data_IF_069217665820
#
_entry.id   IF_069217665820
#
_cell.length_a   1.000
_cell.length_b   1.000
_cell.length_c   1.000
_cell.angle_alpha   90.00
_cell.angle_beta   90.00
_cell.angle_gamma   90.00
#
_symmetry.space_group_name_H-M   'P 1'
#
loop_
_entity.id
_entity.type
_entity.pdbx_description
1 polymer ?
#
# COMPACT_ATOMS: atom_id res chain seq x y z
N UNK A 1 11.49 3.87 22.43
CA UNK A 1 11.33 4.92 21.55
C UNK A 1 12.93 4.79 20.78
N UNK A 2 12.97 5.03 19.43
CA UNK A 2 13.56 4.37 18.51
C UNK A 2 14.93 5.48 18.50
N UNK A 3 15.88 5.41 18.14
CA UNK A 3 16.80 6.43 17.85
C UNK A 3 16.44 7.55 16.97
N UNK A 4 15.91 8.64 17.56
CA UNK A 4 16.36 10.16 16.05
C UNK A 4 17.32 10.60 15.89
N UNK A 5 17.31 11.57 14.63
CA UNK A 5 18.30 12.31 14.41
C UNK A 5 18.17 13.78 15.19
N UNK A 6 19.74 14.01 15.51
CA UNK A 6 19.90 15.44 16.20
C UNK A 6 18.72 16.79 15.45
N UNK A 7 18.83 16.42 14.09
CA UNK A 7 17.75 17.60 13.27
C UNK A 7 17.10 16.64 11.87
N UNK A 8 15.51 17.38 11.59
CA UNK A 8 14.83 16.36 11.02
C UNK A 8 15.61 16.56 9.33
N UNK A 9 15.67 15.59 8.77
CA UNK A 9 15.62 15.19 6.77
C UNK A 9 14.36 16.15 6.51
N UNK A 10 14.96 17.18 5.97
CA UNK A 10 13.54 17.95 5.02
C UNK A 10 13.32 18.24 3.71
N UNK A 11 14.15 17.33 3.18
CA UNK A 11 14.66 17.03 1.79
C UNK A 11 13.04 16.57 1.49
N UNK A 12 12.59 16.54 0.25
CA UNK A 12 11.36 16.19 -0.25
C UNK A 12 11.82 15.20 -1.36
N UNK A 13 11.30 14.29 -1.44
CA UNK A 13 11.14 13.58 -2.95
C UNK A 13 9.44 13.50 -3.41
N UNK A 14 9.34 14.94 -4.41
CA UNK A 14 7.80 15.33 -5.05
C UNK A 14 7.72 14.65 -6.61
N UNK A 15 6.73 13.57 -6.62
CA UNK A 15 6.51 13.43 -8.46
C UNK A 15 4.85 13.88 -8.20
N UNK A 16 4.35 13.96 -9.53
CA UNK A 16 3.03 14.56 -10.32
C UNK A 16 3.19 13.65 -11.53
N UNK A 17 1.94 13.16 -11.89
CA UNK A 17 1.57 12.56 -13.19
C UNK A 17 -0.19 12.94 -13.44
N UNK A 18 -0.75 12.72 -14.62
CA UNK A 18 -1.32 13.26 -14.98
C UNK A 18 -1.94 12.34 -16.06
N UNK A 19 -3.08 12.04 -15.98
CA UNK A 19 -3.69 10.96 -17.64
C UNK A 19 -5.46 12.48 -18.18
N UNK A 20 -6.26 11.50 -18.98
CA UNK A 20 -7.26 12.12 -18.86
C UNK A 20 -8.56 12.05 -18.28
N UNK A 21 -7.92 10.90 -16.96
CA UNK A 21 -8.91 11.21 -15.67
C UNK A 21 -8.96 11.63 -14.39
N UNK A 22 -7.43 11.10 -14.00
CA UNK A 22 -7.07 11.81 -12.93
C UNK A 22 -5.26 12.63 -12.91
N UNK A 23 -5.13 13.47 -11.83
CA UNK A 23 -3.91 14.18 -11.68
C UNK A 23 -3.19 13.74 -10.09
N UNK A 24 -2.44 13.47 -10.52
CA UNK A 24 -1.77 12.93 -9.29
C UNK A 24 -0.74 13.71 -8.74
N UNK A 25 -0.10 13.76 -7.65
CA UNK A 25 0.71 14.69 -6.54
C UNK A 25 0.67 13.45 -5.64
N UNK A 26 2.43 13.09 -5.35
CA UNK A 26 2.64 12.46 -4.11
C UNK A 26 4.16 13.35 -3.64
N UNK A 27 4.29 12.58 -2.38
CA UNK A 27 5.58 13.69 -1.62
C UNK A 27 5.54 13.06 -0.63
N UNK A 28 7.02 12.35 -0.63
CA UNK A 28 7.76 11.80 1.05
C UNK A 28 9.08 12.53 1.28
N UNK A 29 9.09 12.51 2.66
CA UNK A 29 10.60 13.15 3.43
C UNK A 29 10.58 12.24 4.73
N UNK A 30 11.93 11.89 5.11
CA UNK A 30 12.41 11.08 5.97
C UNK A 30 11.83 11.64 7.13
N UNK A 31 11.92 13.05 7.52
CA UNK A 31 11.57 13.50 8.76
C UNK A 31 13.14 13.27 9.91
N UNK A 32 12.38 13.37 11.05
CA UNK A 32 13.28 12.56 12.47
C UNK A 32 14.01 11.71 12.76
N UNK A 33 13.60 10.07 11.25
CA UNK A 33 13.93 8.66 11.45
C UNK A 33 15.05 9.20 11.24
N UNK A 34 15.74 7.50 11.51
CA UNK A 34 17.46 7.69 10.76
C UNK A 34 17.10 7.25 9.72
N UNK A 35 16.09 6.36 9.22
CA UNK A 35 16.40 5.70 7.90
C UNK A 35 14.44 6.37 7.27
N UNK A 36 14.28 5.91 5.90
CA UNK A 36 13.18 6.22 5.68
C UNK A 36 12.87 4.94 5.11
N UNK A 37 11.66 4.39 5.49
CA UNK A 37 11.47 3.11 5.61
C UNK A 37 10.00 2.70 4.44
N UNK A 38 9.56 4.17 4.37
CA UNK A 38 8.00 4.32 3.24
C UNK A 38 8.80 3.75 1.48
N UNK A 39 7.93 3.04 1.44
CA UNK A 39 7.55 3.39 -0.26
C UNK A 39 6.29 4.00 -0.58
N UNK A 40 6.13 4.14 -1.60
CA UNK A 40 4.84 4.40 -2.57
C UNK A 40 4.91 3.89 -4.14
N UNK A 41 3.33 3.58 -4.46
CA UNK A 41 3.20 3.49 -5.95
C UNK A 41 2.11 4.70 -6.59
N UNK A 42 2.47 5.18 -7.61
CA UNK A 42 0.95 5.88 -8.36
C UNK A 42 1.57 5.70 -9.50
N UNK A 43 0.60 4.71 -10.65
CA UNK A 43 0.58 4.18 -11.27
C UNK A 43 -0.57 4.74 -12.35
N UNK A 44 -0.78 5.43 -13.62
CA UNK A 44 -1.70 5.55 -14.46
C UNK A 44 -1.92 4.70 -15.30
N UNK A 45 -1.70 3.26 -15.34
CA UNK A 45 -1.96 2.63 -16.85
C UNK A 45 -0.69 1.08 -16.03
N UNK A 46 -1.99 -0.01 -15.49
CA UNK A 46 -1.25 -1.15 -15.52
C UNK A 46 -0.99 -1.81 -16.54
N UNK A 47 0.05 -3.08 -16.60
CA UNK A 47 0.50 -4.26 -17.76
C UNK A 47 -0.76 -4.82 -18.37
N UNK A 48 -1.88 -5.15 -17.65
CA UNK A 48 -2.56 -6.23 -17.97
C UNK A 48 -4.21 -5.19 -18.04
N UNK A 49 -4.31 -4.05 -17.58
CA UNK A 49 -5.07 -3.22 -17.37
C UNK A 49 -5.23 -2.08 -17.68
N UNK A 50 -5.08 -1.37 -19.32
CA UNK A 50 -4.32 -0.13 -19.73
C UNK A 50 -5.15 1.00 -18.91
N UNK A 51 -6.32 1.00 -18.83
CA UNK A 51 -7.59 1.66 -18.79
C UNK A 51 -7.80 1.97 -16.42
N UNK A 52 -6.94 1.17 -16.05
CA UNK A 52 -6.99 1.41 -14.64
C UNK A 52 -5.79 1.84 -14.16
N UNK A 53 -6.35 2.89 -13.29
CA UNK A 53 -4.77 3.32 -12.29
C UNK A 53 -4.89 2.92 -10.67
N UNK A 54 -3.45 2.72 -10.26
CA UNK A 54 -3.36 2.33 -9.14
C UNK A 54 -2.19 3.24 -8.02
N UNK A 55 -2.94 3.05 -6.71
CA UNK A 55 -2.26 4.17 -6.27
C UNK A 55 -1.97 3.29 -4.53
N UNK A 56 -0.82 3.54 -4.36
CA UNK A 56 -0.44 3.10 -2.48
C UNK A 56 0.53 3.27 -1.91
N UNK A 57 0.21 3.40 -0.48
CA UNK A 57 1.31 3.95 0.23
C UNK A 57 1.51 2.73 1.28
N UNK A 58 3.04 2.55 1.59
CA UNK A 58 3.53 1.23 2.21
C UNK A 58 4.08 1.80 3.35
N UNK A 59 4.11 1.91 4.73
CA UNK A 59 4.87 1.82 5.86
C UNK A 59 6.01 1.06 6.25
N UNK A 60 7.07 0.83 6.25
CA UNK A 60 8.02 0.04 6.12
C UNK A 60 8.77 0.00 7.87
N UNK A 61 8.77 -1.21 8.72
CA UNK A 61 8.96 -1.07 10.00
C UNK A 61 9.95 -2.27 10.10
N UNK A 62 11.24 -1.98 10.82
CA UNK A 62 12.16 -3.08 10.98
C UNK A 62 13.10 -2.94 9.61
N UNK A 63 13.45 -1.83 8.32
CA UNK A 63 13.62 -1.90 7.12
C UNK A 63 12.79 -2.03 5.76
N UNK A 64 13.28 -0.76 5.06
CA UNK A 64 12.58 -0.64 3.97
C UNK A 64 12.42 -1.69 3.02
N UNK A 65 13.09 -2.53 3.25
CA UNK A 65 12.58 -4.25 1.60
C UNK A 65 11.46 -4.56 1.36
N UNK A 66 10.75 -4.69 2.57
CA UNK A 66 9.42 -5.42 2.77
C UNK A 66 8.23 -4.64 1.78
N UNK A 67 8.79 -2.85 1.96
CA UNK A 67 7.77 -2.37 1.77
C UNK A 67 7.84 -1.72 0.33
N UNK A 68 9.21 -1.65 -0.15
CA UNK A 68 9.78 -1.76 -1.47
C UNK A 68 9.85 -2.80 -2.52
N UNK A 69 9.42 -4.00 -2.19
CA UNK A 69 8.97 -4.86 -2.47
C UNK A 69 7.87 -4.92 -2.75
N UNK A 70 6.85 -4.64 -1.79
CA UNK A 70 5.24 -4.67 -1.97
C UNK A 70 4.88 -3.43 -3.14
N UNK A 71 5.26 -2.32 -3.27
CA UNK A 71 5.76 -1.55 -4.02
C UNK A 71 6.05 -2.20 -5.31
N UNK A 72 6.85 -2.68 -5.36
CA UNK A 72 7.18 -2.85 -7.02
C UNK A 72 5.87 -3.94 -7.10
N UNK A 73 5.50 -5.32 -6.54
CA UNK A 73 4.72 -6.45 -6.73
C UNK A 73 3.27 -6.23 -6.63
N UNK A 74 2.78 -5.68 -5.33
CA UNK A 74 1.23 -5.90 -5.38
C UNK A 74 0.10 -5.42 -6.56
N UNK A 75 0.28 -4.59 -7.31
CA UNK A 75 -0.03 -4.15 -8.25
C UNK A 75 -0.16 -4.97 -9.58
N UNK A 76 0.64 -5.90 -9.65
CA UNK A 76 0.88 -6.68 -10.69
C UNK A 76 0.03 -7.98 -10.31
N UNK A 77 0.31 -8.32 -8.61
CA UNK A 77 -0.40 -9.50 -8.20
C UNK A 77 -1.90 -9.04 -8.24
N UNK A 78 -1.98 -8.43 -8.08
CA UNK A 78 -3.57 -7.65 -8.32
C UNK A 78 -4.09 -8.27 -9.38
N UNK A 79 -3.39 -7.46 -10.86
CA UNK A 79 -4.36 -7.44 -11.58
C UNK A 79 -4.07 -8.65 -12.43
N UNK A 80 -2.99 -9.66 -11.83
CA UNK A 80 -2.87 -10.71 -12.41
C UNK A 80 -3.83 -11.99 -12.39
N UNK A 81 -4.83 -11.62 -11.59
CA UNK A 81 -5.30 -12.88 -10.60
C UNK A 81 -6.55 -13.07 -11.53
N UNK A 82 -6.45 -14.53 -11.90
CA UNK A 82 -8.24 -15.16 -12.63
C UNK A 82 -9.48 -14.04 -12.13
N UNK A 83 -9.61 -14.17 -10.77
CA UNK A 83 -10.86 -13.06 -10.09
C UNK A 83 -10.76 -11.57 -10.65
N UNK A 84 -9.70 -11.14 -11.11
CA UNK A 84 -9.60 -9.75 -11.55
C UNK A 84 -10.00 -9.70 -12.87
N UNK A 85 -10.08 -10.69 -13.66
CA UNK A 85 -10.37 -10.65 -15.39
C UNK A 85 -11.93 -11.27 -15.31
N UNK A 86 -12.50 -11.69 -14.56
CA UNK A 86 -13.84 -11.99 -13.79
C UNK A 86 -14.41 -10.74 -13.43
N UNK A 87 -13.78 -9.78 -13.19
CA UNK A 87 -14.66 -8.54 -12.31
C UNK A 87 -14.65 -8.22 -11.25
N UNK A 88 -13.85 -9.04 -10.21
CA UNK A 88 -14.37 -9.86 -8.67
C UNK A 88 -12.80 -8.95 -8.48
N UNK A 89 -13.29 -7.56 -8.32
CA UNK A 89 -11.51 -6.83 -8.03
C UNK A 89 -11.55 -6.81 -6.02
N UNK A 90 -12.74 -6.96 -5.49
CA UNK A 90 -12.26 -7.18 -4.17
C UNK A 90 -11.53 -8.48 -3.74
N UNK A 91 -11.65 -9.81 -4.26
CA UNK A 91 -11.28 -10.78 -4.30
C UNK A 91 -9.69 -11.12 -4.80
N UNK A 92 -9.65 -10.31 -6.45
CA UNK A 92 -8.41 -10.01 -6.56
C UNK A 92 -7.32 -9.13 -5.92
N UNK A 93 -7.89 -8.11 -5.51
CA UNK A 93 -6.96 -7.02 -3.97
C UNK A 93 -6.62 -8.24 -2.99
N UNK A 94 -7.42 -8.86 -1.96
CA UNK A 94 -7.14 -9.79 -1.47
C UNK A 94 -6.05 -11.06 -1.87
N UNK A 95 -6.00 -11.73 -2.71
CA UNK A 95 -5.48 -12.82 -2.93
C UNK A 95 -4.37 -11.86 -3.57
N UNK A 96 -3.86 -11.28 -4.29
CA UNK A 96 -2.89 -10.41 -4.62
C UNK A 96 -2.13 -9.77 -3.19
N UNK A 97 -3.00 -9.97 -2.04
CA UNK A 97 -1.80 -9.53 -0.85
C UNK A 97 -1.47 -10.41 -0.14
N UNK A 98 -2.27 -11.95 -0.48
CA UNK A 98 -1.80 -12.93 0.08
C UNK A 98 -0.49 -13.53 -0.58
N UNK A 99 -0.21 -13.56 -2.50
CA UNK A 99 0.44 -13.80 -2.88
C UNK A 99 1.74 -13.47 -2.49
N UNK A 100 1.58 -12.09 -2.56
CA UNK A 100 2.82 -10.88 -2.24
C UNK A 100 3.64 -11.71 -1.02
N UNK A 101 2.96 -11.44 -0.55
CA UNK A 101 3.28 -12.42 1.51
C UNK A 101 3.68 -13.90 1.70
N UNK A 102 3.12 -14.42 0.30
CA UNK A 102 3.62 -15.65 0.02
C UNK A 102 4.85 -16.15 -0.63
N UNK A 103 5.20 -14.99 -1.89
CA UNK A 103 6.20 -14.69 -2.67
C UNK A 103 7.33 -14.33 -1.50
N UNK A 104 6.77 -13.32 -0.76
CA UNK A 104 7.96 -12.89 0.14
C UNK A 104 8.87 -14.65 0.95
N UNK A 105 8.20 -15.23 1.29
CA UNK A 105 8.74 -16.46 1.89
C UNK A 105 9.38 -17.56 1.40
N UNK A 106 8.84 -17.14 0.23
CA UNK A 106 9.90 -18.08 -0.53
C UNK A 106 11.20 -17.60 -1.50
N UNK A 107 10.90 -16.13 -1.36
CA UNK A 107 12.51 -15.91 -1.98
C UNK A 107 13.53 -15.54 -1.06
N UNK A 108 14.84 -16.65 -1.37
CA UNK A 108 15.74 -16.31 -0.74
C UNK A 108 16.74 -15.11 0.23
N UNK A 109 16.02 -13.95 -0.71
CA UNK A 109 16.62 -12.78 -0.51
C UNK A 109 15.50 -11.96 0.89
N UNK A 110 14.25 -12.01 0.98
CA UNK A 110 12.99 -11.77 1.36
C UNK A 110 12.55 -12.68 2.85
N UNK A 111 12.78 -13.88 2.24
CA UNK A 111 12.59 -14.45 3.98
C UNK A 111 13.16 -14.62 5.10
N UNK A 112 14.38 -14.29 4.95
CA UNK A 112 14.79 -13.97 6.64
C UNK A 112 14.81 -12.49 6.92
N UNK A 113 13.90 -11.81 6.39
CA UNK A 113 13.68 -10.09 6.64
C UNK A 113 12.97 -9.97 7.52
N UNK A 114 13.31 -9.59 9.18
CA UNK A 114 12.51 -9.31 9.99
C UNK A 114 11.64 -8.17 10.35
N UNK A 115 11.64 -7.42 9.08
CA UNK A 115 10.76 -6.30 8.97
C UNK A 115 9.06 -6.71 8.19
N UNK A 116 8.54 -5.76 8.24
CA UNK A 116 7.40 -5.77 7.89
C UNK A 116 7.11 -4.29 6.98
N UNK A 117 5.73 -4.27 6.98
CA UNK A 117 4.78 -3.16 6.06
C UNK A 117 3.72 -2.91 5.89
N UNK A 118 3.01 -2.05 6.42
CA UNK A 118 1.44 -1.72 5.81
C UNK A 118 1.58 -1.77 4.38
N UNK A 119 0.43 -1.79 4.23
CA UNK A 119 -0.05 -1.28 2.68
C UNK A 119 -1.12 -0.90 2.31
N UNK A 120 -2.05 0.65 2.28
CA UNK A 120 -3.04 0.59 1.30
C UNK A 120 -3.13 0.98 0.14
N UNK A 121 -4.00 0.67 -0.69
CA UNK A 121 -4.12 1.02 -1.83
C UNK A 121 -5.33 1.58 -2.65
N UNK A 122 -5.13 1.98 -3.13
CA UNK A 122 -6.28 2.42 -4.29
C UNK A 122 -6.42 1.95 -5.65
N UNK A 123 -7.39 1.30 -5.90
CA UNK A 123 -7.46 1.01 -7.66
C UNK A 123 -9.01 1.64 -8.22
N UNK A 124 -8.41 2.48 -9.01
CA UNK A 124 -9.84 3.03 -10.03
C UNK A 124 -10.05 2.16 -11.43
N UNK A 125 -10.86 1.64 -11.34
CA UNK A 125 -11.05 0.55 -12.30
C UNK A 125 -12.62 0.87 -12.76
N UNK A 126 -13.18 1.06 -14.19
CA UNK A 126 -14.44 1.14 -15.09
C UNK A 126 -15.40 2.51 -13.91
N UNK A 127 -14.37 3.63 -14.01
CA UNK A 127 -15.49 4.34 -13.20
C UNK A 127 -15.48 4.42 -11.20
N UNK A 128 -15.08 2.88 -10.90
CA UNK A 128 -15.31 2.50 -10.03
C UNK A 128 -13.81 2.65 -9.00
N UNK A 129 -14.10 2.85 -7.26
CA UNK A 129 -12.97 2.89 -6.86
C UNK A 129 -13.03 2.07 -5.86
N UNK A 130 -11.66 1.29 -5.35
CA UNK A 130 -11.71 0.11 -4.47
C UNK A 130 -10.74 0.15 -4.11
N UNK A 131 -10.94 0.33 -2.69
CA UNK A 131 -9.68 0.17 -1.19
C UNK A 131 -9.63 -1.14 -0.93
N UNK A 132 -7.70 -0.93 -0.45
CA UNK A 132 -7.72 -2.22 0.34
C UNK A 132 -6.44 -1.96 1.18
N UNK A 133 -6.96 -2.68 2.12
CA UNK A 133 -6.19 -2.16 3.49
C UNK A 133 -5.24 -3.18 4.51
N UNK A 134 -4.16 -3.30 4.89
CA UNK A 134 -3.25 -4.24 5.83
C UNK A 134 -2.75 -2.94 6.76
N UNK A 135 -2.78 -3.15 7.99
CA UNK A 135 -2.02 -2.00 8.86
C UNK A 135 -2.99 -0.57 9.19
N UNK A 136 -2.27 0.44 9.31
CA UNK A 136 -2.46 1.71 9.96
C UNK A 136 -2.30 2.67 9.50
N UNK A 137 -1.79 2.74 8.26
CA UNK A 137 -1.43 4.11 6.84
C UNK A 137 -3.11 3.52 6.62
N UNK A 138 -3.55 4.86 6.18
CA UNK A 138 -4.84 5.62 5.70
C UNK A 138 -5.33 5.93 4.33
N UNK A 139 -6.56 5.62 4.61
CA UNK A 139 -7.32 6.25 2.35
C UNK A 139 -8.53 6.91 3.10
N UNK A 140 -8.45 8.37 2.70
CA UNK A 140 -9.46 8.98 2.49
C UNK A 140 -10.25 9.32 1.21
N UNK A 141 -11.29 9.66 1.45
CA UNK A 141 -12.05 10.67 -0.12
C UNK A 141 -12.27 12.02 0.12
N UNK A 142 -12.70 13.13 -0.05
CA UNK A 142 -13.62 14.55 -0.44
C UNK A 142 -14.63 13.53 -1.63
N UNK A 143 -15.75 13.80 -1.21
CA UNK A 143 -17.07 13.72 -1.72
C UNK A 143 -17.53 15.08 -1.57
N UNK A 144 -17.98 15.70 -2.66
CA UNK A 144 -18.79 16.78 -2.63
C UNK A 144 -18.75 18.14 -1.04
N UNK A 145 -17.32 17.90 -0.67
CA UNK A 145 -16.41 18.85 0.39
C UNK A 145 -16.65 18.09 1.84
N UNK A 146 -17.10 16.53 1.80
CA UNK A 146 -17.56 16.08 2.69
C UNK A 146 -16.16 14.58 3.11
N UNK A 147 -15.82 14.54 4.04
CA UNK A 147 -14.50 13.41 4.19
C UNK A 147 -15.74 12.22 3.88
N UNK A 148 -14.95 11.18 3.56
CA UNK A 148 -15.06 9.95 2.80
C UNK A 148 -14.19 8.74 3.90
N UNK A 149 -14.14 8.42 4.87
CA UNK A 149 -13.29 7.16 4.84
C UNK A 149 -13.38 6.11 4.14
N UNK A 150 -11.88 5.76 3.10
CA UNK A 150 -11.79 4.56 2.60
C UNK A 150 -11.87 3.60 3.24
N UNK A 151 -10.83 3.49 3.92
CA UNK A 151 -10.00 2.03 5.03
C UNK A 151 -10.19 2.12 6.63
N UNK A 152 -10.07 1.23 7.13
CA UNK A 152 -9.74 1.19 9.05
C UNK A 152 -8.47 0.70 9.11
N UNK A 153 -7.80 1.25 9.77
CA UNK A 153 -6.47 1.20 10.51
C UNK A 153 -6.93 -0.53 11.35
N UNK A 154 -5.91 -0.80 10.98
CA UNK A 154 -5.57 -2.14 11.90
C UNK A 154 -5.01 -2.07 12.77
N UNK A 155 -5.90 -2.04 14.05
CA UNK A 155 -5.02 -2.02 15.49
C UNK A 155 -4.86 -3.18 16.11
N UNK A 156 -3.82 -3.54 16.99
CA UNK A 156 -4.53 -4.35 17.95
C UNK A 156 -5.14 -4.77 19.43
N UNK A 157 -5.78 -3.61 19.10
CA UNK A 157 -6.64 -3.14 20.50
C UNK A 157 -8.21 -3.49 19.66
N UNK A 158 -8.57 -3.21 18.34
CA UNK A 158 -9.57 -3.53 17.70
C UNK A 158 -10.28 -4.83 17.75
N UNK A 159 -11.19 -5.00 18.29
CA UNK A 159 -11.90 -6.17 18.72
C UNK A 159 -11.75 -7.27 18.22
N UNK A 160 -11.99 -7.07 16.42
CA UNK A 160 -11.41 -8.22 15.58
C UNK A 160 -9.93 -8.54 15.49
N UNK A 161 -9.08 -7.86 15.30
CA UNK A 161 -7.82 -8.01 15.40
C UNK A 161 -7.54 -8.36 16.81
N UNK A 162 -7.95 -8.28 17.85
CA UNK A 162 -7.40 -8.60 19.46
C UNK A 162 -7.97 -10.14 19.45
N UNK A 163 -9.44 -10.52 18.97
CA UNK A 163 -9.82 -11.76 18.82
C UNK A 163 -9.05 -12.63 18.01
N UNK A 164 -8.60 -12.13 16.62
CA UNK A 164 -7.82 -13.06 15.68
C UNK A 164 -6.54 -13.45 16.56
N UNK A 165 -5.70 -12.38 17.59
CA UNK A 165 -4.27 -12.19 17.87
C UNK A 165 -4.36 -13.62 19.22
N UNK A 166 -5.21 -13.58 19.84
CA UNK A 166 -5.41 -14.24 21.02
C UNK A 166 -5.83 -16.01 20.65
N UNK A 167 -6.18 -15.98 19.10
CA UNK A 167 -6.67 -17.42 18.58
C UNK A 167 -5.24 -18.09 18.23
N UNK A 168 -4.41 -17.09 17.74
CA UNK A 168 -3.41 -17.42 17.18
C UNK A 168 -2.31 -18.55 17.96
#
# INVERSE_FOLDING_TARGET
MGQTLSEPVTAKETSSCMNEYVKVGASCMQGWRINMEDAHTHLLSLSEDKDAAFFAVYDGHGGAKVAQYAGSHVHRKIVGQPCYQKGDIIEAIKKGFLEVDSDMLKDDAMKDELAGTTAVVVLLKDGKLYCGNVGDSRAIASVSGQVQQLSFDHKPSNEAETRRIIAA
#
